data_IF_350764160710
#
_entry.id   IF_350764160710
#
_cell.length_a   1.000
_cell.length_b   1.000
_cell.length_c   1.000
_cell.angle_alpha   90.00
_cell.angle_beta   90.00
_cell.angle_gamma   90.00
#
_symmetry.space_group_name_H-M   'P 1'
#
loop_
_entity.id
_entity.type
_entity.pdbx_description
1 polymer ?
#
# COMPACT_ATOMS: atom_id res chain seq x y z
N UNK A 1 -3.40 -19.39 22.45
CA UNK A 1 -2.59 -17.93 21.24
C UNK A 1 -1.59 -18.17 21.76
N UNK A 2 -0.44 -17.96 20.38
CA UNK A 2 0.89 -17.82 20.68
C UNK A 2 0.99 -15.90 21.02
N UNK A 3 2.03 -16.35 21.76
CA UNK A 3 1.92 -14.45 21.85
C UNK A 3 4.19 -14.06 21.22
N UNK A 4 3.73 -12.80 20.37
CA UNK A 4 5.06 -12.20 20.04
C UNK A 4 5.43 -11.15 21.14
N UNK A 5 7.01 -11.39 21.73
CA UNK A 5 7.40 -10.26 22.45
C UNK A 5 8.29 -9.51 21.53
N UNK A 6 8.80 -8.19 21.12
CA UNK A 6 8.98 -7.27 21.33
C UNK A 6 9.76 -6.09 21.88
N UNK A 7 11.34 -6.55 21.91
CA UNK A 7 12.27 -5.32 22.70
C UNK A 7 12.55 -4.50 21.57
N UNK A 8 12.48 -2.95 22.15
CA UNK A 8 13.41 -1.88 21.86
C UNK A 8 13.98 -0.63 22.62
N UNK A 9 14.92 -0.84 22.88
CA UNK A 9 15.59 0.44 23.40
C UNK A 9 15.13 2.05 23.15
N UNK A 10 14.98 2.33 24.35
CA UNK A 10 14.09 3.73 24.24
C UNK A 10 14.97 4.72 22.58
N UNK A 11 16.37 4.90 22.67
CA UNK A 11 17.19 5.28 21.46
C UNK A 11 16.86 5.04 19.94
N UNK A 12 16.31 3.62 19.56
CA UNK A 12 16.03 3.29 18.74
C UNK A 12 14.71 3.29 18.24
N UNK A 13 13.46 3.46 19.29
CA UNK A 13 12.01 3.83 19.13
C UNK A 13 11.82 5.24 18.71
N UNK A 14 12.74 6.35 19.40
CA UNK A 14 12.77 7.76 19.32
C UNK A 14 13.45 7.94 17.50
N UNK A 15 14.61 7.43 17.13
CA UNK A 15 15.17 7.49 15.92
C UNK A 15 14.46 6.36 14.58
N UNK A 16 13.36 5.46 15.00
CA UNK A 16 12.46 4.77 14.36
C UNK A 16 11.26 5.88 14.10
N UNK A 17 10.69 6.91 15.54
CA UNK A 17 9.62 7.75 14.93
C UNK A 17 10.22 9.03 14.43
N UNK A 18 11.33 9.24 14.27
CA UNK A 18 12.28 10.63 13.18
C UNK A 18 12.10 9.93 11.93
N UNK A 19 12.28 8.82 11.77
CA UNK A 19 12.30 8.36 10.36
C UNK A 19 11.05 8.04 9.87
N UNK A 20 9.81 7.42 10.64
CA UNK A 20 8.49 7.38 10.14
C UNK A 20 8.47 8.84 9.77
N UNK A 21 8.35 9.63 10.26
CA UNK A 21 7.75 11.64 10.41
C UNK A 21 8.81 11.64 8.48
N UNK A 22 9.70 11.66 8.51
CA UNK A 22 10.96 11.65 7.18
C UNK A 22 10.04 10.98 6.29
N UNK A 23 9.52 10.24 6.08
CA UNK A 23 8.63 9.44 4.93
C UNK A 23 8.89 7.46 4.98
N UNK A 24 9.67 7.23 6.28
CA UNK A 24 9.68 5.66 6.12
C UNK A 24 8.01 5.17 6.15
N UNK A 25 8.25 4.23 5.08
CA UNK A 25 6.51 2.81 5.47
C UNK A 25 7.05 2.18 6.26
N UNK A 26 6.39 1.84 7.55
CA UNK A 26 7.02 0.83 8.20
C UNK A 26 5.43 0.58 9.51
N UNK A 27 5.42 -0.64 9.64
CA UNK A 27 3.79 -0.55 10.52
C UNK A 27 4.47 -0.62 11.68
N UNK A 28 5.26 -0.28 12.41
CA UNK A 28 5.60 0.35 13.35
C UNK A 28 5.10 1.41 14.03
N UNK A 29 4.82 2.42 13.28
CA UNK A 29 3.74 3.71 13.47
C UNK A 29 2.65 3.29 13.70
N UNK A 30 1.56 2.22 13.10
CA UNK A 30 0.61 2.06 13.74
C UNK A 30 0.93 1.00 15.38
N UNK A 31 1.85 0.43 15.56
CA UNK A 31 1.96 0.20 16.90
C UNK A 31 1.74 0.70 17.92
N UNK A 32 2.88 1.32 17.43
CA UNK A 32 3.54 2.97 19.12
C UNK A 32 1.79 3.63 18.60
N UNK A 33 1.24 3.82 17.53
CA UNK A 33 -0.22 4.67 17.62
C UNK A 33 -0.66 4.63 18.49
N UNK A 34 -1.64 3.13 18.37
CA UNK A 34 -2.39 2.42 18.95
C UNK A 34 -1.91 1.45 20.05
N UNK A 35 -0.71 1.39 20.57
CA UNK A 35 -0.34 0.75 21.98
C UNK A 35 -0.99 1.05 23.31
N UNK A 36 -1.49 0.31 23.96
CA UNK A 36 -2.47 0.31 25.14
C UNK A 36 -0.63 -0.03 26.16
N UNK A 37 -0.73 1.22 26.79
CA UNK A 37 0.49 0.60 28.28
C UNK A 37 -0.26 -0.16 28.86
N UNK A 38 0.58 -1.07 29.69
CA UNK A 38 0.68 -2.38 30.79
C UNK A 38 1.29 -1.61 32.30
N UNK A 39 2.54 -1.13 31.34
CA UNK A 39 2.82 -0.60 32.90
C UNK A 39 3.85 0.85 31.79
N UNK A 40 3.82 2.11 32.39
CA UNK A 40 4.61 3.50 32.08
C UNK A 40 5.43 4.01 32.87
N UNK A 41 6.62 4.92 32.18
CA UNK A 41 7.06 6.53 32.58
C UNK A 41 6.48 7.65 31.56
N UNK A 42 5.36 7.58 31.28
CA UNK A 42 5.30 8.50 30.45
C UNK A 42 5.59 8.23 28.59
N UNK A 43 6.11 7.93 28.70
CA UNK A 43 7.34 7.99 26.99
C UNK A 43 6.18 7.33 25.67
N UNK A 44 5.49 6.42 26.42
CA UNK A 44 4.35 5.60 24.82
C UNK A 44 3.40 6.95 24.72
N UNK A 45 3.18 7.85 25.62
CA UNK A 45 2.32 8.75 25.93
C UNK A 45 3.13 10.11 24.99
N UNK A 46 4.29 9.91 25.02
CA UNK A 46 4.99 11.45 24.65
C UNK A 46 5.29 10.88 23.04
N UNK A 47 5.18 9.27 22.81
CA UNK A 47 5.54 9.13 21.05
C UNK A 47 4.25 9.43 20.56
N UNK A 48 3.27 8.46 21.03
CA UNK A 48 1.78 8.62 20.77
C UNK A 48 0.91 9.80 20.65
N UNK A 49 1.86 11.36 21.07
CA UNK A 49 1.26 12.55 20.85
C UNK A 49 2.18 13.16 19.15
N UNK A 50 3.50 12.66 19.62
CA UNK A 50 4.07 13.10 18.38
C UNK A 50 3.61 12.11 16.92
N UNK A 51 3.18 11.10 17.20
CA UNK A 51 2.47 10.59 15.68
C UNK A 51 0.57 10.71 15.69
N UNK A 52 0.41 11.84 16.58
CA UNK A 52 -0.94 11.87 16.43
C UNK A 52 -1.91 12.71 15.48
N UNK A 53 -0.40 13.96 14.75
CA UNK A 53 -0.49 14.27 13.80
C UNK A 53 -0.08 13.47 12.78
N UNK A 54 -1.17 12.83 11.42
CA UNK A 54 -0.33 12.78 10.23
C UNK A 54 -0.01 13.49 9.45
N UNK A 55 1.18 13.96 9.07
CA UNK A 55 1.81 15.04 8.40
C UNK A 55 1.16 15.19 6.85
N UNK A 56 0.56 16.21 6.43
CA UNK A 56 -0.45 16.27 5.66
C UNK A 56 0.89 16.18 4.03
N UNK A 57 1.83 16.74 4.54
CA UNK A 57 3.23 16.53 3.28
C UNK A 57 3.65 14.96 2.78
N UNK A 58 3.74 14.63 4.21
CA UNK A 58 3.87 12.98 4.01
C UNK A 58 2.84 12.14 3.24
N UNK A 59 1.68 12.28 3.65
CA UNK A 59 0.34 11.68 2.74
C UNK A 59 0.81 11.96 1.39
N UNK A 60 1.17 13.36 0.89
CA UNK A 60 1.53 13.71 -0.48
C UNK A 60 2.38 12.77 -1.20
N UNK A 61 3.60 12.95 -0.39
CA UNK A 61 5.00 12.62 -0.84
C UNK A 61 4.99 10.63 -0.74
N UNK A 62 3.97 10.09 0.07
CA UNK A 62 3.82 8.52 0.19
C UNK A 62 3.00 8.36 -0.80
N UNK A 63 1.96 9.04 -1.57
CA UNK A 63 1.11 8.69 -2.59
C UNK A 63 1.47 8.65 -3.93
N UNK A 64 2.78 9.98 -3.90
CA UNK A 64 3.64 10.20 -5.61
C UNK A 64 4.74 9.34 -5.66
N UNK A 65 5.05 8.42 -4.44
CA UNK A 65 6.31 7.63 -4.22
C UNK A 65 5.28 6.11 -4.26
N UNK A 66 4.44 5.74 -3.99
CA UNK A 66 3.66 4.83 -4.23
C UNK A 66 3.41 4.75 -5.84
N UNK A 67 3.26 5.57 -6.66
CA UNK A 67 2.63 6.00 -7.57
C UNK A 67 3.80 5.74 -9.01
N UNK A 68 4.93 6.06 -8.22
CA UNK A 68 6.50 5.94 -9.23
C UNK A 68 6.91 5.23 -10.06
N UNK A 69 6.31 3.88 -9.92
CA UNK A 69 6.18 2.84 -10.36
C UNK A 69 5.00 2.56 -11.94
N UNK A 70 4.40 3.17 -11.79
CA UNK A 70 3.15 2.74 -12.74
C UNK A 70 3.41 3.60 -14.07
N UNK A 71 3.56 3.46 -15.31
CA UNK A 71 4.24 4.51 -15.91
C UNK A 71 5.74 4.51 -16.72
N UNK A 72 6.81 3.55 -15.92
CA UNK A 72 8.05 3.68 -16.38
C UNK A 72 8.21 2.75 -17.90
N UNK A 73 7.64 2.35 -18.20
CA UNK A 73 7.07 1.63 -19.53
C UNK A 73 6.19 1.23 -20.25
N UNK A 74 5.71 0.47 -21.72
CA UNK A 74 5.05 0.52 -22.42
C UNK A 74 3.92 -0.29 -21.42
N UNK A 75 2.84 0.08 -21.65
CA UNK A 75 1.63 -0.45 -21.32
C UNK A 75 1.33 -2.34 -21.65
N UNK A 76 1.62 -2.47 -22.56
CA UNK A 76 1.85 -3.94 -23.45
C UNK A 76 2.64 -4.41 -22.77
N UNK A 77 3.72 -4.20 -21.80
CA UNK A 77 5.08 -4.78 -21.44
C UNK A 77 4.28 -5.83 -20.31
N UNK A 78 3.19 -4.79 -19.68
CA UNK A 78 2.38 -5.99 -18.66
C UNK A 78 2.24 -7.54 -19.15
N UNK A 79 1.74 -7.87 -20.62
CA UNK A 79 1.39 -8.75 -21.13
C UNK A 79 2.78 -9.61 -20.95
N UNK A 80 4.19 -9.79 -20.89
CA UNK A 80 5.25 -10.16 -20.44
C UNK A 80 4.91 -11.02 -19.59
N UNK A 81 4.47 -10.48 -18.24
CA UNK A 81 4.48 -10.78 -16.55
C UNK A 81 3.22 -12.02 -17.13
N UNK A 82 2.34 -12.52 -17.75
CA UNK A 82 1.20 -13.05 -18.02
C UNK A 82 2.34 -14.66 -18.62
N UNK A 83 3.35 -14.40 -19.04
CA UNK A 83 3.88 -15.63 -20.44
C UNK A 83 3.79 -16.92 -18.97
N UNK A 84 3.99 -17.93 -19.94
CA UNK A 84 4.28 -19.44 -19.12
C UNK A 84 5.45 -19.09 -18.52
N UNK A 85 5.24 -19.29 -17.34
CA UNK A 85 6.74 -19.83 -16.42
C UNK A 85 7.57 -18.32 -15.69
N UNK A 86 6.86 -17.77 -16.38
CA UNK A 86 7.00 -15.76 -15.69
C UNK A 86 6.49 -16.42 -13.96
N UNK A 87 5.57 -16.98 -13.55
CA UNK A 87 4.97 -17.06 -12.29
C UNK A 87 5.38 -16.15 -10.99
N UNK A 88 6.56 -16.00 -10.87
CA UNK A 88 7.90 -15.51 -10.02
C UNK A 88 7.48 -14.09 -10.13
N UNK A 89 7.73 -13.45 -11.36
CA UNK A 89 8.06 -12.08 -11.83
C UNK A 89 6.61 -11.71 -11.82
N UNK A 90 5.05 -12.64 -12.05
CA UNK A 90 3.87 -12.36 -11.92
C UNK A 90 3.47 -11.98 -10.26
N UNK A 91 4.05 -12.79 -9.28
CA UNK A 91 3.67 -12.84 -8.45
C UNK A 91 4.56 -11.44 -7.80
N UNK A 92 6.00 -10.92 -7.90
CA UNK A 92 6.59 -10.04 -7.36
C UNK A 92 5.75 -8.22 -7.66
N UNK A 93 5.61 -9.17 -9.52
CA UNK A 93 4.36 -7.52 -9.66
C UNK A 93 2.79 -7.13 -8.66
N UNK A 94 2.21 -8.21 -8.14
CA UNK A 94 1.14 -8.18 -7.94
C UNK A 94 1.23 -8.11 -6.47
N UNK A 95 2.28 -8.56 -5.45
CA UNK A 95 2.42 -8.19 -4.11
C UNK A 95 3.25 -6.58 -4.47
N UNK A 96 4.20 -6.06 -5.27
CA UNK A 96 4.32 -4.62 -5.14
C UNK A 96 3.42 -3.47 -5.38
N UNK A 97 2.44 -4.42 -6.45
CA UNK A 97 0.81 -3.39 -6.63
C UNK A 97 0.20 -3.70 -5.36
N UNK A 98 -0.36 -4.56 -4.55
CA UNK A 98 -1.02 -4.32 -3.51
C UNK A 98 -0.45 -3.70 -2.62
N UNK A 99 0.87 -3.85 -1.83
CA UNK A 99 1.35 -3.14 -1.72
C UNK A 99 1.44 -1.55 -1.27
N UNK A 100 1.76 -1.02 -2.14
CA UNK A 100 1.41 0.53 -2.90
C UNK A 100 0.08 0.46 -3.04
N UNK A 101 -0.65 0.06 -3.27
CA UNK A 101 -2.24 0.47 -3.10
C UNK A 101 -2.69 0.55 -1.86
N UNK A 102 -2.31 -0.24 -1.09
CA UNK A 102 -2.43 -0.49 0.63
C UNK A 102 -1.44 1.02 0.85
N UNK A 103 -0.49 1.41 0.50
CA UNK A 103 0.49 2.93 0.94
C UNK A 103 -0.30 3.94 0.51
N UNK A 104 -1.16 3.60 -0.42
CA UNK A 104 -2.05 5.19 -1.15
C UNK A 104 -3.07 5.62 0.28
N UNK A 105 -3.88 4.30 0.04
CA UNK A 105 -5.04 4.29 1.03
C UNK A 105 -4.90 4.77 2.19
N UNK A 106 -3.73 4.14 2.78
CA UNK A 106 -3.88 4.11 4.46
C UNK A 106 -2.99 6.03 4.67
N UNK A 107 -2.22 6.38 3.38
CA UNK A 107 -2.00 7.92 3.44
C UNK A 107 -2.97 8.51 3.09
N UNK A 108 -3.75 8.22 2.09
CA UNK A 108 -5.45 9.38 1.86
C UNK A 108 -6.34 9.42 3.46
N UNK A 109 -6.16 8.00 3.95
CA UNK A 109 -7.08 7.97 5.55
C UNK A 109 -6.31 8.77 6.45
N UNK A 110 -5.04 9.76 5.81
CA UNK A 110 -4.36 9.86 7.12
C UNK A 110 -3.80 8.80 8.26
N UNK A 111 -4.00 7.74 8.06
CA UNK A 111 -3.96 6.78 9.26
C UNK A 111 -2.54 6.07 9.02
N UNK A 112 -1.73 5.38 10.24
CA UNK A 112 -0.70 4.74 10.31
C UNK A 112 -0.90 3.69 9.36
N UNK A 113 -0.13 2.78 8.22
CA UNK A 113 -0.34 1.86 7.81
C UNK A 113 -0.20 0.57 8.56
N UNK A 114 -1.17 -0.42 9.29
CA UNK A 114 -0.62 -1.90 9.51
C UNK A 114 0.01 -2.21 8.90
N UNK A 115 0.46 -3.63 9.88
CA UNK A 115 0.79 -4.74 9.03
C UNK A 115 -0.45 -5.69 7.76
N UNK A 116 0.13 -6.12 6.95
CA UNK A 116 -1.21 -6.95 6.20
C UNK A 116 -1.85 -7.83 6.77
N UNK A 117 -1.49 -8.19 8.02
CA UNK A 117 -2.27 -9.22 8.76
C UNK A 117 -4.01 -8.95 9.21
N UNK A 118 -4.87 -9.66 8.57
CA UNK A 118 -6.05 -9.62 8.56
C UNK A 118 -6.68 -8.59 8.34
N UNK A 119 -6.58 -8.34 6.65
CA UNK A 119 -6.61 -6.87 5.86
C UNK A 119 -7.87 -6.58 5.39
N UNK A 120 -8.51 -7.25 5.77
CA UNK A 120 -10.23 -6.91 5.30
C UNK A 120 -10.66 -6.12 6.34
N UNK A 121 -10.60 -6.51 7.87
CA UNK A 121 -10.59 -5.80 9.08
C UNK A 121 -9.78 -4.32 9.03
N UNK A 122 -8.78 -4.56 8.49
CA UNK A 122 -8.00 -3.34 8.53
C UNK A 122 -8.48 -2.10 8.08
N UNK A 123 -8.92 -2.61 6.79
CA UNK A 123 -9.17 -1.91 5.69
C UNK A 123 -10.84 -1.18 6.02
N UNK A 124 -11.52 -2.11 6.77
CA UNK A 124 -13.05 -1.89 7.03
C UNK A 124 -13.40 -0.44 7.14
N UNK A 125 -12.72 -0.02 8.14
CA UNK A 125 -13.00 1.18 8.95
C UNK A 125 -12.49 2.70 7.99
N UNK A 126 -11.82 2.51 7.09
CA UNK A 126 -11.28 3.73 6.40
C UNK A 126 -12.58 4.49 5.23
N UNK A 127 -12.57 5.55 5.12
CA UNK A 127 -13.64 6.34 4.26
C UNK A 127 -13.35 6.64 3.27
N UNK A 128 -11.62 6.38 2.53
CA UNK A 128 -11.83 6.42 1.58
C UNK A 128 -10.41 5.76 0.17
N UNK A 129 -11.01 4.83 -0.29
CA UNK A 129 -11.24 3.55 -0.62
C UNK A 129 -11.63 3.22 -1.95
N UNK A 130 -10.77 2.22 -2.85
CA UNK A 130 -11.65 1.69 -3.54
C UNK A 130 -12.62 0.63 -3.49
N UNK A 131 -13.81 0.23 -4.11
CA UNK A 131 -14.79 -0.60 -4.05
C UNK A 131 -14.19 -1.73 -3.79
N UNK A 132 -14.42 -2.67 -2.88
CA UNK A 132 -14.01 -4.67 -2.48
C UNK A 132 -12.68 -4.59 -2.23
N UNK A 133 -11.96 -3.28 -1.87
CA UNK A 133 -10.41 -3.04 -1.73
C UNK A 133 -9.78 -4.82 -1.35
N UNK A 134 -10.15 -4.89 -0.25
CA UNK A 134 -9.32 -6.38 0.49
C UNK A 134 -9.77 -7.69 -0.62
N UNK A 135 -11.07 -7.32 -0.78
CA UNK A 135 -11.39 -9.02 -1.78
C UNK A 135 -10.99 -8.75 -3.29
N UNK A 136 -9.98 -7.66 -3.86
CA UNK A 136 -9.85 -7.80 -5.36
C UNK A 136 -8.81 -7.65 -5.19
N UNK A 137 -7.63 -7.35 -3.90
CA UNK A 137 -6.58 -8.00 -3.10
C UNK A 137 -6.27 -9.25 -3.24
N UNK A 138 -7.38 -9.77 -2.92
CA UNK A 138 -7.34 -11.34 -2.49
C UNK A 138 -7.39 -11.88 -3.46
N UNK A 139 -8.59 -11.41 -4.74
CA UNK A 139 -8.90 -12.18 -6.01
C UNK A 139 -7.72 -12.32 -7.11
N UNK A 140 -6.97 -11.29 -6.90
CA UNK A 140 -5.65 -11.17 -7.92
C UNK A 140 -4.44 -11.72 -7.36
N UNK A 141 -4.70 -12.07 -6.30
CA UNK A 141 -3.26 -12.92 -5.62
C UNK A 141 -3.64 -14.74 -5.84
N UNK A 142 -4.67 -14.89 -6.01
CA UNK A 142 -5.21 -16.46 -6.00
C UNK A 142 -5.78 -16.38 -7.11
N UNK A 143 -6.14 -15.92 -8.07
CA UNK A 143 -6.39 -16.17 -9.31
C UNK A 143 -5.54 -17.06 -10.31
N UNK A 144 -5.81 -18.19 -10.54
CA UNK A 144 -4.99 -18.92 -11.12
C UNK A 144 -5.03 -18.60 -12.88
N UNK A 145 -5.59 -17.65 -13.15
CA UNK A 145 -5.74 -17.06 -14.66
C UNK A 145 -4.70 -15.75 -14.46
N UNK A 146 -2.98 -15.63 -14.32
CA UNK A 146 -1.74 -14.45 -15.16
C UNK A 146 -2.78 -12.88 -15.17
N UNK A 147 -3.28 -13.84 -16.68
CA UNK A 147 -4.09 -12.33 -17.48
C UNK A 147 -5.48 -11.85 -16.60
N UNK A 148 -5.95 -12.76 -15.98
CA UNK A 148 -7.39 -12.19 -15.24
C UNK A 148 -6.26 -11.73 -13.69
N UNK A 149 -5.51 -12.14 -13.29
CA UNK A 149 -5.15 -11.94 -11.85
C UNK A 149 -4.11 -10.40 -12.39
N UNK A 150 -3.86 -10.19 -13.23
CA UNK A 150 -3.09 -8.29 -13.82
C UNK A 150 -4.32 -7.77 -13.81
N UNK A 151 -5.39 -8.04 -14.40
CA UNK A 151 -6.51 -7.22 -14.96
C UNK A 151 -7.01 -6.88 -13.53
N UNK A 152 -7.45 -7.51 -12.90
CA UNK A 152 -8.16 -7.19 -11.64
C UNK A 152 -7.02 -6.45 -10.56
N UNK A 153 -5.66 -6.82 -10.54
CA UNK A 153 -4.94 -6.00 -10.00
C UNK A 153 -4.77 -4.05 -10.26
N UNK A 154 -4.94 -4.83 -12.09
CA UNK A 154 -4.84 -3.11 -12.64
C UNK A 154 -5.69 -2.16 -12.73
N UNK A 155 -6.71 -2.80 -12.61
CA UNK A 155 -8.17 -1.91 -12.20
C UNK A 155 -8.18 -1.32 -11.11
N UNK A 156 -7.44 -2.05 -10.22
CA UNK A 156 -7.48 -1.87 -8.43
C UNK A 156 -6.59 -0.76 -8.54
N UNK A 157 -5.37 -1.20 -8.95
CA UNK A 157 -4.35 0.55 -8.91
C UNK A 157 -4.71 1.46 -9.57
N UNK A 158 -6.14 1.43 -10.86
CA UNK A 158 -6.06 2.98 -10.93
C UNK A 158 -7.42 3.23 -10.16
N UNK A 159 -8.09 2.43 -10.07
CA UNK A 159 -9.01 3.23 -9.09
C UNK A 159 -8.51 3.78 -7.95
N UNK A 160 -7.34 3.48 -7.14
CA UNK A 160 -6.82 3.63 -5.98
C UNK A 160 -5.87 5.03 -6.69
N UNK A 161 -5.22 5.33 -7.43
CA UNK A 161 -5.21 6.24 -8.30
C UNK A 161 -5.90 7.68 -8.49
N UNK A 162 -7.02 7.09 -8.86
CA UNK A 162 -8.12 8.53 -9.25
C UNK A 162 -8.75 8.39 -8.33
N UNK A 163 -8.40 8.17 -6.52
CA UNK A 163 -9.22 8.67 -5.43
C UNK A 163 -8.11 9.57 -5.13
N UNK A 164 -6.98 9.88 -5.26
CA UNK A 164 -5.78 10.31 -5.26
C UNK A 164 -5.67 12.32 -5.50
N UNK A 165 -5.16 13.11 -4.65
CA UNK A 165 -5.25 14.46 -5.53
C UNK A 165 -4.49 14.17 -6.85
N UNK A 166 -3.98 15.15 -7.62
CA UNK A 166 -3.35 15.05 -8.76
C UNK A 166 -1.75 15.42 -8.42
N UNK A 167 -1.01 14.82 -9.14
CA UNK A 167 0.77 15.06 -8.56
C UNK A 167 1.52 14.69 -10.13
N UNK A 168 2.37 14.48 -10.22
CA UNK A 168 2.82 14.13 -11.58
C UNK A 168 3.10 12.52 -11.96
N UNK A 169 3.27 11.95 -10.54
CA UNK A 169 3.74 10.28 -10.88
C UNK A 169 1.92 9.73 -10.79
N UNK A 170 1.23 10.42 -10.38
CA UNK A 170 -0.38 10.30 -9.79
C UNK A 170 -1.10 10.39 -11.46
N UNK A 171 -0.69 11.49 -11.68
CA UNK A 171 -1.52 11.64 -13.62
C UNK A 171 -0.58 11.35 -14.32
N UNK A 172 0.85 10.71 -14.11
CA UNK A 172 1.35 9.65 -15.28
C UNK A 172 0.68 8.35 -15.58
N UNK A 173 0.44 7.76 -13.54
CA UNK A 173 0.41 6.61 -13.46
C UNK A 173 -1.61 6.76 -13.79
N UNK A 174 -2.16 7.37 -13.91
CA UNK A 174 -3.40 7.16 -14.41
C UNK A 174 -3.91 6.98 -15.89
N UNK A 175 -2.51 7.53 -16.61
CA UNK A 175 -2.89 7.55 -17.94
C UNK A 175 -2.28 6.02 -18.40
N UNK A 176 -1.33 5.87 -18.05
CA UNK A 176 -0.78 4.59 -18.38
C UNK A 176 -1.61 3.27 -17.59
N UNK A 177 -2.07 3.15 -16.05
CA UNK A 177 -3.03 2.45 -15.51
C UNK A 177 -4.48 1.93 -16.70
N UNK A 178 -4.37 2.87 -17.17
CA UNK A 178 -6.06 3.07 -18.09
C UNK A 178 -5.93 2.04 -19.44
N UNK A 179 -4.75 2.36 -19.72
CA UNK A 179 -3.91 2.09 -21.11
C UNK A 179 -3.29 0.26 -21.01
N UNK A 180 -3.00 0.43 -19.85
CA UNK A 180 -2.63 -1.37 -19.43
C UNK A 180 -3.94 -1.84 -19.31
N UNK A 181 -4.82 -1.19 -18.63
CA UNK A 181 -6.05 -1.95 -17.95
C UNK A 181 -6.94 -2.49 -19.72
N UNK A 182 -6.49 -1.69 -20.63
CA UNK A 182 -7.22 -1.93 -21.59
C UNK A 182 -6.84 -2.78 -22.67
N UNK A 183 -5.04 -2.81 -22.80
CA UNK A 183 -4.44 -3.53 -23.02
C UNK A 183 -4.73 -5.40 -22.82
N UNK A 184 -4.82 -5.32 -21.39
CA UNK A 184 -4.67 -6.95 -20.53
C UNK A 184 -6.00 -6.97 -21.11
N UNK A 185 -7.49 -6.21 -21.19
CA UNK A 185 -8.64 -6.54 -21.52
C UNK A 185 -8.81 -7.24 -22.79
N UNK A 186 -8.49 -6.41 -23.82
CA UNK A 186 -8.43 -6.73 -25.64
C UNK A 186 -7.27 -7.45 -25.84
N UNK A 187 -6.57 -8.06 -25.37
CA UNK A 187 -5.52 -9.24 -25.82
C UNK A 187 -5.65 -10.04 -25.91
N UNK A 188 -6.22 -11.21 -27.15
CA UNK A 188 -6.57 -12.53 -27.25
C UNK A 188 -5.95 -13.64 -26.25
N UNK A 189 -6.42 -14.32 -25.61
CA UNK A 189 -6.00 -15.55 -24.86
C UNK A 189 -4.46 -16.07 -25.76
#
# INVERSE_FOLDING_TARGET
>A
MPIELVWWPREYVEARIDALLAGEVSSAADALANGVPLRTSGLLGAWQERLRAYPPDLAAAQIEEAALRWGGFTPAGLLTLARPGDQLALTEWLLDAALRVLTIVFALNRVWQPTTKRLAARVAPLAIKPHRLAERIEEALTEPDPRRALLVMTELQLHTVLLAQRGPNVDRARTWLAQAADVVRSSPV
#
